data_IF_753560780920
#
_entry.id   IF_753560780920
#
_cell.length_a   1.000
_cell.length_b   1.000
_cell.length_c   1.000
_cell.angle_alpha   90.00
_cell.angle_beta   90.00
_cell.angle_gamma   90.00
#
_symmetry.space_group_name_H-M   'P 1'
#
loop_
_entity.id
_entity.type
_entity.pdbx_description
1 polymer ?
#
# COMPACT_ATOMS: atom_id res chain seq x y z
N UNK A 1 0.66 -24.93 10.50
CA UNK A 1 -0.56 -25.56 10.14
C UNK A 1 0.03 -24.60 8.60
N UNK A 2 -0.75 -25.42 7.67
CA UNK A 2 -0.76 -24.19 6.42
C UNK A 2 -1.84 -23.34 6.11
N UNK A 3 -1.56 -22.09 6.12
CA UNK A 3 -3.23 -21.17 6.19
C UNK A 3 -3.97 -21.05 5.15
N UNK A 4 -5.35 -21.54 5.34
CA UNK A 4 -6.45 -21.80 4.39
C UNK A 4 -6.56 -20.70 3.31
N UNK A 5 -6.55 -21.19 2.33
CA UNK A 5 -6.92 -20.91 1.02
C UNK A 5 -8.58 -20.87 0.40
N UNK A 6 -9.05 -20.07 0.01
CA UNK A 6 -10.24 -19.91 -0.33
C UNK A 6 -10.55 -18.84 -1.38
N UNK A 7 -11.74 -18.78 -2.28
CA UNK A 7 -11.85 -18.01 -3.54
C UNK A 7 -12.91 -16.78 -2.90
N UNK A 8 -12.48 -15.42 -2.66
CA UNK A 8 -13.02 -14.30 -2.99
C UNK A 8 -13.63 -13.62 -4.31
N UNK A 9 -14.83 -12.48 -4.36
CA UNK A 9 -14.87 -11.98 -5.49
C UNK A 9 -14.60 -10.29 -4.67
N UNK A 10 -14.23 -9.37 -5.30
CA UNK A 10 -13.62 -7.73 -4.79
C UNK A 10 -14.41 -7.58 -6.06
N UNK A 11 -14.82 -6.14 -6.33
CA UNK A 11 -15.32 -4.66 -7.41
C UNK A 11 -13.94 -3.41 -7.11
N UNK A 12 -13.83 -3.80 -8.33
CA UNK A 12 -13.15 -2.22 -8.35
C UNK A 12 -13.77 -1.46 -9.60
N UNK A 13 -14.12 -0.01 -8.83
CA UNK A 13 -14.67 1.06 -9.77
C UNK A 13 -16.08 0.42 -9.97
N UNK A 14 -15.65 0.89 -11.23
CA UNK A 14 -17.58 0.47 -12.14
C UNK A 14 -17.54 -0.65 -12.92
N UNK A 15 -16.15 -1.59 -12.91
CA UNK A 15 -15.47 -3.09 -13.77
C UNK A 15 -16.32 -4.29 -12.72
N UNK A 16 -16.33 -5.12 -13.64
CA UNK A 16 -17.27 -6.70 -13.56
C UNK A 16 -16.41 -7.04 -11.86
N UNK A 17 -17.04 -8.03 -11.34
CA UNK A 17 -16.31 -8.71 -10.19
C UNK A 17 -15.50 -9.19 -10.83
N UNK A 18 -14.15 -9.67 -10.09
CA UNK A 18 -13.24 -10.02 -10.28
C UNK A 18 -13.31 -11.02 -9.22
N UNK A 19 -12.37 -12.23 -9.66
CA UNK A 19 -12.05 -13.47 -8.77
C UNK A 19 -10.83 -14.05 -8.14
N UNK A 20 -10.75 -14.37 -7.25
CA UNK A 20 -9.04 -14.16 -6.18
C UNK A 20 -9.16 -15.57 -5.62
N UNK A 21 -8.22 -15.89 -5.43
CA UNK A 21 -7.24 -16.93 -4.57
C UNK A 21 -7.17 -16.55 -3.71
N UNK A 22 -7.14 -16.25 -2.29
CA UNK A 22 -6.30 -15.71 -1.45
C UNK A 22 -6.46 -16.82 -0.11
N UNK A 23 -4.90 -16.90 0.66
CA UNK A 23 -5.48 -17.04 2.14
C UNK A 23 -5.95 -16.37 3.10
N UNK A 24 -6.99 -17.13 3.80
CA UNK A 24 -7.58 -16.26 4.70
C UNK A 24 -7.33 -15.38 5.80
N UNK A 25 -5.87 -15.24 5.89
CA UNK A 25 -4.94 -14.35 6.55
C UNK A 25 -5.08 -13.10 6.01
N UNK A 26 -5.23 -13.13 4.67
CA UNK A 26 -4.79 -11.69 4.10
C UNK A 26 -6.54 -11.15 3.19
N UNK A 27 -7.42 -12.06 3.57
CA UNK A 27 -8.58 -11.66 2.84
C UNK A 27 -8.57 -10.05 3.59
N UNK A 28 -9.03 -9.86 5.24
CA UNK A 28 -8.73 -8.67 5.27
C UNK A 28 -7.91 -7.50 4.92
N UNK A 29 -6.96 -7.55 4.05
CA UNK A 29 -5.80 -6.40 3.46
C UNK A 29 -6.58 -6.31 2.03
N UNK A 30 -7.07 -7.57 1.55
CA UNK A 30 -7.40 -7.41 0.09
C UNK A 30 -8.74 -6.71 0.67
N UNK A 31 -9.47 -6.88 0.88
CA UNK A 31 -10.64 -5.86 1.44
C UNK A 31 -10.68 -4.16 1.74
N UNK A 32 -9.31 -4.55 2.78
CA UNK A 32 -9.56 -3.03 2.64
C UNK A 32 -8.46 -2.51 1.49
N UNK A 33 -7.87 -3.06 0.86
CA UNK A 33 -7.38 -2.59 -0.77
C UNK A 33 -8.44 -1.96 -1.75
N UNK A 34 -9.47 -3.01 -1.44
CA UNK A 34 -10.94 -2.91 -2.42
C UNK A 34 -11.60 -1.97 -2.30
N UNK A 35 -11.72 -1.51 -0.47
CA UNK A 35 -12.46 -0.44 -0.05
C UNK A 35 -11.83 1.03 -0.44
N UNK A 36 -10.70 0.86 -0.54
CA UNK A 36 -9.62 2.31 -0.15
C UNK A 36 -9.50 2.88 -1.86
N UNK A 37 -9.46 1.90 -2.56
CA UNK A 37 -9.62 2.14 -4.22
C UNK A 37 -11.38 2.84 -4.54
N UNK A 38 -11.54 2.17 -4.30
CA UNK A 38 -13.00 2.23 -4.48
C UNK A 38 -13.34 3.90 -3.87
N UNK A 39 -13.01 4.37 -2.95
CA UNK A 39 -13.11 5.15 -2.18
C UNK A 39 -12.45 6.33 -2.72
N UNK A 40 -11.61 6.02 -3.38
CA UNK A 40 -10.83 7.52 -3.26
C UNK A 40 -11.11 7.45 -5.06
N UNK A 41 -11.47 6.66 -5.93
CA UNK A 41 -12.24 6.64 -7.67
C UNK A 41 -13.57 7.37 -7.69
N UNK A 42 -14.15 6.88 -6.50
CA UNK A 42 -15.35 7.42 -6.42
C UNK A 42 -15.18 9.05 -6.06
N UNK A 43 -14.77 9.64 -5.15
CA UNK A 43 -14.33 10.91 -4.50
C UNK A 43 -14.07 11.22 -5.85
N UNK A 44 -12.97 11.07 -6.70
CA UNK A 44 -12.24 11.29 -7.91
C UNK A 44 -13.43 11.39 -8.94
N UNK A 45 -14.64 10.59 -9.29
CA UNK A 45 -15.21 10.98 -10.35
C UNK A 45 -16.61 12.25 -9.82
N UNK A 46 -16.17 12.07 -8.49
CA UNK A 46 -16.70 12.92 -8.21
C UNK A 46 -16.66 14.78 -8.09
N UNK A 47 -15.68 14.67 -8.37
CA UNK A 47 -14.90 16.05 -8.40
C UNK A 47 -14.81 17.05 -9.84
N UNK A 48 -14.87 18.01 -9.91
CA UNK A 48 -14.84 18.45 -11.18
C UNK A 48 -14.08 18.74 -11.95
N UNK A 49 -12.75 18.80 -11.14
CA UNK A 49 -11.48 18.46 -11.97
C UNK A 49 -11.07 17.41 -13.30
N UNK A 50 -11.82 16.33 -12.78
CA UNK A 50 -12.10 14.90 -13.01
C UNK A 50 -13.55 14.46 -14.15
N UNK A 51 -14.17 16.13 -14.41
CA UNK A 51 -15.28 15.35 -14.91
C UNK A 51 -15.76 14.94 -16.76
N UNK A 52 -14.31 15.63 -17.22
CA UNK A 52 -14.33 15.18 -18.73
C UNK A 52 -13.33 13.73 -18.98
N UNK A 53 -12.53 13.20 -17.74
CA UNK A 53 -12.24 11.65 -17.40
C UNK A 53 -12.95 10.92 -17.50
N UNK A 54 -12.78 10.05 -18.28
CA UNK A 54 -13.77 8.42 -18.35
C UNK A 54 -13.18 7.71 -16.93
N UNK A 55 -14.20 6.80 -16.45
CA UNK A 55 -14.23 6.01 -15.40
C UNK A 55 -12.55 5.17 -15.14
N UNK A 56 -12.10 4.35 -16.60
CA UNK A 56 -11.03 4.28 -16.61
C UNK A 56 -9.82 5.22 -16.27
N UNK A 57 -9.67 6.14 -16.79
CA UNK A 57 -8.52 7.28 -16.76
C UNK A 57 -8.86 7.57 -15.35
N UNK A 58 -9.91 7.84 -14.18
CA UNK A 58 -9.61 8.37 -13.07
C UNK A 58 -8.99 6.49 -12.09
N UNK A 59 -9.29 5.64 -12.64
CA UNK A 59 -8.90 4.36 -12.27
C UNK A 59 -7.68 3.84 -12.14
N UNK A 60 -6.83 4.45 -13.53
CA UNK A 60 -5.61 4.58 -13.78
C UNK A 60 -4.88 5.88 -12.65
N UNK A 61 -5.39 6.83 -12.68
CA UNK A 61 -4.75 7.53 -12.21
C UNK A 61 -4.82 7.29 -10.32
N UNK A 62 -5.94 6.83 -9.99
CA UNK A 62 -5.93 6.02 -8.43
C UNK A 62 -4.73 5.10 -7.97
N UNK A 63 -4.70 4.25 -9.42
CA UNK A 63 -3.80 3.30 -8.91
C UNK A 63 -2.38 3.96 -9.69
N UNK A 64 -2.20 4.75 -10.15
CA UNK A 64 -0.63 5.49 -10.08
C UNK A 64 -0.28 6.32 -8.83
N UNK A 65 -1.65 6.96 -7.80
CA UNK A 65 -1.51 7.13 -6.68
C UNK A 65 -1.00 6.60 -5.85
N UNK A 66 -1.53 4.90 -5.89
CA UNK A 66 -1.21 4.14 -4.78
C UNK A 66 0.31 3.62 -5.06
N UNK A 67 0.68 3.56 -6.53
CA UNK A 67 1.72 2.81 -6.26
C UNK A 67 3.05 4.46 -5.90
N UNK A 68 2.54 5.14 -5.85
CA UNK A 68 3.36 6.64 -5.63
C UNK A 68 3.40 6.51 -4.17
N UNK A 69 2.65 6.13 -3.85
CA UNK A 69 2.55 5.80 -1.84
C UNK A 69 3.10 4.95 -1.48
N UNK A 70 2.78 3.85 -2.54
CA UNK A 70 3.82 2.86 -1.89
C UNK A 70 5.30 2.73 -1.99
N UNK A 71 5.95 3.01 -3.14
CA UNK A 71 7.71 3.42 -3.43
C UNK A 71 7.91 4.75 -2.29
N UNK A 72 7.37 6.11 -2.06
CA UNK A 72 7.37 7.00 -0.87
C UNK A 72 7.61 6.23 0.29
N UNK A 73 6.61 5.22 0.84
CA UNK A 73 7.24 4.43 2.09
C UNK A 73 8.30 3.39 2.10
N UNK A 74 8.31 2.82 0.69
CA UNK A 74 9.91 1.95 0.88
C UNK A 74 11.13 3.14 1.32
N UNK A 75 11.10 3.85 0.12
CA UNK A 75 12.04 4.85 0.59
C UNK A 75 12.25 5.35 1.89
N UNK A 76 10.83 6.07 2.34
CA UNK A 76 11.09 6.21 3.89
C UNK A 76 11.36 5.05 5.16
N UNK A 77 11.03 3.91 4.73
CA UNK A 77 11.35 2.65 5.34
C UNK A 77 13.11 2.00 5.38
N UNK A 78 13.78 2.63 4.35
CA UNK A 78 15.09 2.17 4.05
C UNK A 78 15.95 3.65 4.39
N UNK A 79 15.19 4.74 4.59
CA UNK A 79 16.00 5.90 5.28
C UNK A 79 15.64 5.49 6.86
N UNK A 80 14.70 4.99 7.29
CA UNK A 80 14.91 4.78 8.77
C UNK A 80 15.77 3.96 8.96
N UNK A 81 15.64 2.73 8.45
CA UNK A 81 16.71 1.42 8.74
C UNK A 81 17.98 2.50 8.44
N UNK A 82 18.53 2.93 7.36
CA UNK A 82 20.12 3.24 7.84
C UNK A 82 20.18 4.36 8.99
N UNK A 83 18.97 4.89 9.57
CA UNK A 83 19.33 6.04 10.62
C UNK A 83 19.38 5.35 11.82
N UNK A 84 18.91 3.81 11.70
CA UNK A 84 18.85 3.09 12.96
C UNK A 84 20.60 2.64 13.05
N UNK A 85 20.96 2.04 12.00
CA UNK A 85 22.07 1.46 11.88
C UNK A 85 23.20 2.13 12.22
N UNK A 86 23.19 3.56 11.66
CA UNK A 86 24.33 4.81 12.58
C UNK A 86 23.86 5.43 13.81
N UNK A 87 22.61 4.76 14.29
CA UNK A 87 22.69 4.93 15.97
C UNK A 87 23.55 3.76 16.45
N UNK A 88 23.07 2.38 15.78
CA UNK A 88 24.09 1.59 16.51
C UNK A 88 25.34 1.27 16.41
N UNK A 89 26.15 1.47 15.32
CA UNK A 89 26.98 2.31 15.12
C UNK A 89 28.02 3.43 16.13
N UNK A 90 27.01 4.55 16.46
CA UNK A 90 27.40 5.20 16.95
C UNK A 90 27.06 5.46 18.86
N UNK A 91 26.39 3.71 19.19
CA UNK A 91 26.10 3.13 20.50
C UNK A 91 27.26 2.16 20.91
N UNK A 92 28.40 1.60 19.57
CA UNK A 92 28.86 0.91 19.82
C UNK A 92 29.88 1.19 20.20
N UNK A 93 30.39 2.95 19.65
CA UNK A 93 31.67 3.07 19.29
C UNK A 93 31.29 3.82 21.28
N UNK A 94 30.56 4.42 21.28
CA UNK A 94 30.18 5.26 22.63
C UNK A 94 31.24 4.24 23.63
N UNK A 95 30.35 2.88 23.52
CA UNK A 95 30.52 1.44 24.75
C UNK A 95 32.08 0.98 24.60
N UNK A 96 32.66 1.40 23.49
CA UNK A 96 33.94 0.84 23.23
C UNK A 96 34.91 2.00 23.79
N UNK A 97 34.65 2.93 23.64
CA UNK A 97 35.63 4.33 24.06
C UNK A 97 35.61 4.30 25.64
N UNK A 98 34.46 4.02 26.62
CA UNK A 98 34.16 3.99 27.69
C UNK A 98 35.33 2.40 28.34
N UNK A 99 36.06 1.73 27.95
CA UNK A 99 36.29 0.75 28.55
C UNK A 99 38.14 0.93 28.06
N UNK A 100 38.21 1.98 27.44
CA UNK A 100 39.58 2.30 27.08
C UNK A 100 40.28 3.19 28.07
#
# INVERSE_FOLDING_TARGET
>A
MSDKIHNISIRIADLPRIQLTVPYSQEPLVRRAEENINGLWKKWKERDEFRDKSSAEVLAMVTFRFAQLYYSNLEAGESLDSMLDGMEQTFDSLLLDDIT
#
